data_IF_990393591588
#
_entry.id   IF_990393591588
#
_cell.length_a   1.000
_cell.length_b   1.000
_cell.length_c   1.000
_cell.angle_alpha   90.00
_cell.angle_beta   90.00
_cell.angle_gamma   90.00
#
_symmetry.space_group_name_H-M   'P 1'
#
loop_
_entity.id
_entity.type
_entity.pdbx_description
1 polymer ?
#
# COMPACT_ATOMS: atom_id res chain seq x y z
N UNK A 1 -7.38 18.95 9.18
CA UNK A 1 -7.58 17.44 8.91
C UNK A 1 -6.59 17.15 7.64
N UNK A 2 -6.35 17.47 6.67
CA UNK A 2 -5.63 17.60 5.54
C UNK A 2 -4.05 17.72 5.67
N UNK A 3 -3.83 18.75 6.91
CA UNK A 3 -2.54 18.95 7.32
C UNK A 3 -2.17 18.26 8.46
N UNK A 4 -2.80 17.30 8.79
CA UNK A 4 -2.40 15.82 9.30
C UNK A 4 -1.96 14.97 8.89
N UNK A 5 -2.95 14.44 7.56
CA UNK A 5 -2.58 13.33 6.67
C UNK A 5 -1.43 13.22 6.21
N UNK A 6 -0.78 14.62 5.90
CA UNK A 6 0.25 15.20 5.48
C UNK A 6 1.58 14.68 6.49
N UNK A 7 1.48 14.86 7.26
CA UNK A 7 2.61 14.64 8.38
C UNK A 7 2.47 13.51 9.10
N UNK A 8 1.57 12.45 9.03
CA UNK A 8 1.57 10.69 9.90
C UNK A 8 2.66 10.48 8.75
N UNK A 9 3.91 9.91 9.43
CA UNK A 9 4.61 9.78 9.32
C UNK A 9 4.90 8.05 8.99
N UNK A 10 3.41 7.49 9.66
CA UNK A 10 2.84 5.75 9.61
C UNK A 10 1.94 5.34 8.54
N UNK A 11 1.28 6.52 7.71
CA UNK A 11 0.87 6.61 6.45
C UNK A 11 1.10 7.18 5.08
N UNK A 12 1.10 6.95 4.35
CA UNK A 12 1.00 6.78 2.98
C UNK A 12 -0.33 6.70 1.87
N UNK A 13 -1.03 7.63 1.55
CA UNK A 13 -1.83 7.83 0.25
C UNK A 13 -1.55 8.62 -1.16
N UNK A 14 -2.25 7.49 -2.09
CA UNK A 14 -2.51 7.84 -3.19
C UNK A 14 -3.92 7.83 -3.75
N UNK A 15 -4.59 9.15 -4.40
CA UNK A 15 -5.35 9.57 -4.91
C UNK A 15 -5.09 8.64 -6.32
N UNK A 16 -6.29 7.38 -6.66
CA UNK A 16 -6.36 7.08 -7.90
C UNK A 16 -7.61 8.22 -8.76
N UNK A 17 -7.11 8.74 -10.00
CA UNK A 17 -7.57 9.56 -10.99
C UNK A 17 -8.00 8.20 -12.24
N UNK A 18 -9.09 9.26 -12.78
CA UNK A 18 -9.10 8.70 -14.35
C UNK A 18 -8.14 8.35 -15.05
N UNK A 19 -7.74 7.79 -16.53
CA UNK A 19 -6.95 7.64 -17.00
C UNK A 19 -6.99 8.66 -18.09
N UNK A 20 -5.88 9.72 -18.40
CA UNK A 20 -6.01 10.96 -19.15
C UNK A 20 -4.71 10.29 -20.21
N UNK A 21 -5.10 11.04 -21.64
CA UNK A 21 -3.62 11.19 -22.64
C UNK A 21 -2.76 11.86 -22.31
N UNK A 22 -3.28 12.97 -21.93
CA UNK A 22 -2.39 13.85 -20.99
C UNK A 22 -2.29 14.59 -19.65
N UNK A 23 -0.97 14.53 -18.90
CA UNK A 23 -1.39 15.27 -17.23
C UNK A 23 -1.65 16.87 -17.78
N UNK A 24 -2.63 16.88 -16.95
CA UNK A 24 -2.62 18.62 -17.13
C UNK A 24 -3.47 19.46 -15.77
N UNK A 25 -3.59 20.47 -15.64
CA UNK A 25 -4.00 20.72 -13.72
C UNK A 25 -5.33 20.33 -13.64
N UNK A 26 -6.38 19.76 -14.41
CA UNK A 26 -7.44 19.17 -14.33
C UNK A 26 -7.84 17.65 -14.08
N UNK A 27 -6.07 17.04 -13.91
CA UNK A 27 -6.02 15.59 -14.40
C UNK A 27 -6.41 15.07 -12.75
N UNK A 28 -5.80 15.70 -11.40
CA UNK A 28 -6.43 15.55 -9.92
C UNK A 28 -7.91 15.93 -9.69
N UNK A 29 -8.56 16.80 -10.60
CA UNK A 29 -9.91 17.29 -10.00
C UNK A 29 -10.66 16.28 -9.23
N UNK A 30 -11.46 16.63 -8.63
CA UNK A 30 -12.59 15.60 -7.92
C UNK A 30 -13.24 15.07 -8.63
N UNK A 31 -13.74 15.42 -9.85
CA UNK A 31 -14.49 14.79 -10.68
C UNK A 31 -13.78 13.84 -11.81
N UNK A 32 -12.31 13.88 -11.60
CA UNK A 32 -11.47 12.54 -11.73
C UNK A 32 -11.14 11.65 -11.05
N UNK A 33 -11.87 12.08 -9.68
CA UNK A 33 -11.02 10.56 -8.76
C UNK A 33 -11.51 9.55 -8.42
N UNK A 34 -11.38 8.37 -8.70
CA UNK A 34 -12.22 7.25 -8.78
C UNK A 34 -11.92 6.22 -7.88
N UNK A 35 -11.26 6.43 -6.30
CA UNK A 35 -10.89 6.39 -5.44
C UNK A 35 -9.12 6.44 -4.30
N UNK A 36 -9.05 5.58 -3.84
CA UNK A 36 -7.77 5.63 -3.25
C UNK A 36 -7.00 4.39 -2.53
N UNK A 37 -5.76 4.53 -2.66
CA UNK A 37 -4.98 3.58 -1.34
C UNK A 37 -4.51 3.71 -0.75
N UNK A 38 -4.34 3.59 0.64
CA UNK A 38 -3.27 3.60 1.85
C UNK A 38 -2.86 2.69 2.11
N UNK A 39 -1.47 3.02 2.56
CA UNK A 39 -0.88 1.92 3.58
C UNK A 39 -0.86 2.68 4.77
N UNK A 40 -0.96 1.92 5.79
CA UNK A 40 -0.61 2.36 7.42
C UNK A 40 0.96 0.83 7.41
N UNK A 41 1.60 1.94 8.14
CA UNK A 41 2.70 1.20 9.16
C UNK A 41 2.84 0.97 10.74
N UNK A 42 3.05 -0.37 10.48
CA UNK A 42 3.06 -1.12 12.37
C UNK A 42 4.31 -1.81 12.55
N UNK A 43 4.55 -1.60 13.95
CA UNK A 43 5.23 -2.47 14.43
C UNK A 43 4.45 -4.21 14.97
N UNK A 44 4.88 -4.67 14.52
CA UNK A 44 4.76 -6.23 14.68
C UNK A 44 6.03 -7.00 15.99
N UNK A 45 5.88 -6.38 17.48
CA UNK A 45 7.33 -6.91 17.76
C UNK A 45 6.61 -8.25 19.36
N UNK A 46 5.81 -9.23 18.72
CA UNK A 46 5.46 -9.83 19.18
C UNK A 46 4.47 -10.04 20.28
N UNK A 47 4.14 -11.16 20.92
CA UNK A 47 3.07 -10.97 22.08
C UNK A 47 3.51 -10.38 23.13
N UNK A 48 4.91 -11.41 23.16
CA UNK A 48 5.52 -10.90 24.47
C UNK A 48 6.78 -9.64 24.40
N UNK A 49 6.67 -9.27 23.35
CA UNK A 49 7.66 -7.87 23.11
C UNK A 49 9.47 -8.75 23.30
N UNK A 50 9.18 -9.43 23.13
CA UNK A 50 10.92 -10.19 22.77
C UNK A 50 11.11 -10.67 21.89
N UNK A 51 10.39 -10.40 20.56
CA UNK A 51 10.89 -10.80 18.88
C UNK A 51 11.55 -9.30 18.36
N UNK A 52 12.35 -9.82 17.73
CA UNK A 52 12.66 -8.75 16.61
C UNK A 52 11.40 -7.57 15.99
N UNK A 53 11.40 -6.67 16.29
CA UNK A 53 10.17 -6.17 15.96
C UNK A 53 10.30 -5.85 14.18
N UNK A 54 9.39 -6.50 13.46
CA UNK A 54 8.79 -6.48 12.24
C UNK A 54 7.90 -5.28 12.03
N UNK A 55 8.71 -4.17 10.68
CA UNK A 55 7.67 -3.40 9.68
C UNK A 55 6.58 -4.23 9.18
N UNK A 56 5.39 -3.70 9.21
CA UNK A 56 3.97 -4.37 8.58
C UNK A 56 3.42 -3.47 7.61
N UNK A 57 3.08 -3.39 6.26
CA UNK A 57 2.53 -2.32 5.99
C UNK A 57 1.25 -2.58 5.29
N UNK A 58 0.10 -1.99 6.16
CA UNK A 58 -1.36 -2.47 5.92
C UNK A 58 -1.55 -1.59 5.06
N UNK A 59 -2.63 -2.25 3.99
CA UNK A 59 -2.47 -1.84 2.49
C UNK A 59 -4.35 -1.95 2.34
N UNK A 60 -5.22 -0.80 2.43
CA UNK A 60 -6.50 -0.49 2.06
C UNK A 60 -6.68 0.35 0.78
N UNK A 61 -7.56 -0.78 -0.11
CA UNK A 61 -7.54 -0.32 -1.30
C UNK A 61 -9.33 0.22 -1.44
N UNK A 62 -9.88 1.45 -1.92
CA UNK A 62 -10.68 1.77 -2.27
C UNK A 62 -11.29 1.84 -3.71
N UNK A 63 -12.10 1.84 -4.59
CA UNK A 63 -12.61 2.44 -5.98
C UNK A 63 -14.39 2.47 -5.26
N UNK A 64 -14.35 3.70 -5.75
CA UNK A 64 -15.70 4.30 -4.79
C UNK A 64 -16.69 3.93 -5.66
N UNK A 65 -17.06 4.15 -6.75
CA UNK A 65 -18.16 4.10 -8.16
C UNK A 65 -18.27 2.59 -8.24
N UNK A 66 -19.55 2.12 -8.54
CA UNK A 66 -19.49 0.85 -9.00
C UNK A 66 -19.19 0.01 -10.78
N UNK A 67 -19.33 2.20 -11.69
CA UNK A 67 -19.56 2.14 -12.90
C UNK A 67 -17.91 2.29 -13.06
N UNK A 68 -16.46 2.53 -11.48
CA UNK A 68 -15.57 2.07 -11.91
C UNK A 68 -14.64 0.95 -11.54
N UNK A 69 -15.67 -0.06 -10.90
CA UNK A 69 -15.12 -1.16 -10.66
C UNK A 69 -14.85 -2.43 -12.01
N UNK A 70 -14.67 -3.23 -12.17
CA UNK A 70 -14.32 -4.50 -12.72
C UNK A 70 -13.89 -4.05 -14.15
N UNK A 71 -12.98 -2.89 -14.35
CA UNK A 71 -12.04 -1.85 -14.98
C UNK A 71 -10.70 -1.74 -14.98
N UNK A 72 -10.27 -3.08 -14.50
CA UNK A 72 -8.90 -3.06 -13.65
C UNK A 72 -8.31 -1.83 -13.17
N UNK A 73 -8.98 -0.92 -12.80
CA UNK A 73 -8.23 0.34 -12.16
C UNK A 73 -7.81 -0.24 -10.83
N UNK A 74 -8.75 -1.00 -9.67
CA UNK A 74 -8.12 -1.54 -8.02
C UNK A 74 -6.41 -2.31 -8.76
N UNK A 75 -6.64 -2.91 -9.92
CA UNK A 75 -5.45 -3.97 -9.94
C UNK A 75 -3.91 -3.34 -10.25
N UNK A 76 -4.32 -1.86 -11.21
CA UNK A 76 -2.90 -1.29 -12.05
C UNK A 76 -3.27 0.16 -10.91
N UNK A 77 -4.18 0.85 -9.74
CA UNK A 77 -3.56 1.36 -8.69
C UNK A 77 -2.85 0.77 -7.38
N UNK A 78 -3.15 -0.89 -7.57
CA UNK A 78 -2.42 -1.68 -6.17
C UNK A 78 -0.94 -1.97 -7.20
N UNK A 79 -0.78 -1.91 -8.45
CA UNK A 79 0.56 -2.89 -8.61
C UNK A 79 1.62 -1.48 -8.44
N UNK A 80 1.30 0.17 -9.20
CA UNK A 80 1.84 0.80 -9.00
C UNK A 80 2.06 1.60 -7.77
N UNK A 81 0.98 0.87 -7.00
CA UNK A 81 1.48 1.68 -5.32
C UNK A 81 2.76 0.87 -4.91
N UNK A 82 2.61 -0.85 -5.04
CA UNK A 82 3.57 -1.56 -5.10
C UNK A 82 4.67 -1.40 -5.14
N UNK A 83 4.75 -0.98 -6.55
CA UNK A 83 6.10 -0.53 -7.47
C UNK A 83 6.56 0.75 -6.59
N UNK A 84 5.92 1.87 -6.61
CA UNK A 84 6.55 3.05 -5.16
C UNK A 84 6.89 2.46 -3.85
N UNK A 85 6.06 1.73 -3.47
CA UNK A 85 6.90 1.34 -1.94
C UNK A 85 8.28 0.59 -1.71
N UNK A 86 8.17 -0.46 -3.25
CA UNK A 86 9.59 -1.19 -2.81
C UNK A 86 10.67 -0.17 -3.54
N UNK A 87 10.48 0.60 -4.41
CA UNK A 87 11.41 1.49 -4.50
C UNK A 87 12.33 2.84 -3.72
N UNK A 88 11.08 3.19 -3.18
CA UNK A 88 10.88 4.23 -1.67
C UNK A 88 11.34 3.74 -0.66
N UNK A 89 11.23 2.30 -0.21
CA UNK A 89 11.24 2.04 1.10
C UNK A 89 12.07 2.24 1.81
N UNK A 90 13.26 2.40 1.80
CA UNK A 90 14.43 3.18 2.90
C UNK A 90 13.95 4.81 2.76
N UNK A 91 13.08 5.63 2.48
CA UNK A 91 12.74 6.68 2.47
C UNK A 91 11.44 6.67 3.48
N UNK A 92 10.50 5.73 3.03
CA UNK A 92 9.06 5.43 3.52
C UNK A 92 9.64 5.28 5.38
N UNK A 93 10.51 4.15 5.10
CA UNK A 93 11.15 3.49 6.61
C UNK A 93 11.58 4.39 7.45
N UNK A 94 12.69 5.14 7.04
CA UNK A 94 13.04 6.12 7.63
C UNK A 94 12.32 7.37 8.56
N UNK A 95 10.92 7.88 7.67
CA UNK A 95 10.36 8.98 8.18
C UNK A 95 9.83 8.27 8.86
N UNK A 96 9.02 6.77 8.76
CA UNK A 96 8.14 6.06 10.23
C UNK A 96 8.93 6.00 11.04
N UNK A 97 10.37 5.34 11.25
CA UNK A 97 10.67 5.49 12.09
C UNK A 97 10.95 6.43 12.67
N UNK A 98 11.33 7.69 11.96
CA UNK A 98 11.50 8.81 12.76
C UNK A 98 10.16 9.46 13.47
N UNK A 99 9.25 8.71 13.53
CA UNK A 99 7.81 9.35 14.09
C UNK A 99 7.80 8.52 15.29
N UNK A 100 8.75 7.51 15.48
CA UNK A 100 8.44 6.46 16.78
C UNK A 100 8.89 6.50 18.31
N UNK A 101 8.72 5.85 19.11
CA UNK A 101 9.37 6.42 20.61
C UNK A 101 10.89 6.11 20.24
N UNK A 102 11.85 6.99 21.01
CA UNK A 102 12.91 6.63 21.40
C UNK A 102 13.61 5.19 21.89
N UNK A 103 12.80 4.19 22.36
CA UNK A 103 12.90 2.80 22.50
C UNK A 103 12.45 1.93 21.37
N UNK A 104 11.43 1.97 21.32
CA UNK A 104 11.63 1.28 19.53
C UNK A 104 12.57 1.65 18.40
N UNK A 105 12.44 2.53 18.14
CA UNK A 105 13.84 3.51 17.48
C UNK A 105 14.93 2.97 17.46
N UNK A 106 15.33 2.20 18.93
CA UNK A 106 16.33 1.79 19.36
C UNK A 106 16.44 0.10 18.96
N UNK A 107 15.03 -0.40 18.80
CA UNK A 107 15.25 -1.71 18.79
C UNK A 107 14.63 -1.93 17.10
N UNK A 108 14.22 -1.21 16.45
CA UNK A 108 14.05 -1.48 14.74
C UNK A 108 15.40 -1.07 14.52
N UNK A 109 16.65 -0.37 14.51
CA UNK A 109 18.01 -0.08 14.31
C UNK A 109 18.52 -1.58 15.14
N UNK A 110 18.53 -1.83 15.68
CA UNK A 110 19.31 -3.04 16.47
C UNK A 110 19.35 -3.65 15.31
N UNK A 111 17.97 -4.43 14.35
CA UNK A 111 18.43 -5.13 13.52
C UNK A 111 18.75 -4.84 12.40
N UNK A 112 19.40 -3.86 12.34
CA UNK A 112 20.41 -3.21 10.97
C UNK A 112 19.45 -2.14 9.91
N UNK A 113 18.98 -3.19 8.85
CA UNK A 113 18.57 -2.35 7.32
C UNK A 113 16.93 -2.34 7.69
N UNK A 114 16.86 -1.42 7.32
CA UNK A 114 15.02 -1.26 7.52
C UNK A 114 14.16 -1.43 5.94
N UNK A 115 13.60 -2.36 6.32
CA UNK A 115 13.10 -3.66 5.48
C UNK A 115 11.66 -3.37 5.68
N UNK A 116 10.53 -3.41 4.43
CA UNK A 116 8.94 -4.21 5.02
C UNK A 116 9.13 -5.30 4.99
N UNK A 117 8.96 -6.16 6.33
CA UNK A 117 8.50 -7.70 6.42
C UNK A 117 7.71 -7.64 5.43
N UNK A 118 6.56 -7.30 5.73
CA UNK A 118 5.61 -8.02 4.08
C UNK A 118 3.97 -6.76 4.27
N UNK A 119 3.60 -6.81 3.14
CA UNK A 119 2.51 -6.17 3.00
C UNK A 119 1.11 -7.11 3.42
N UNK A 120 0.25 -6.51 4.54
CA UNK A 120 -1.12 -7.29 4.75
C UNK A 120 -2.07 -5.70 4.07
N UNK A 121 -3.10 -6.88 3.91
CA UNK A 121 -4.78 -6.47 3.93
C UNK A 121 -5.18 -6.85 4.69
N UNK A 122 -6.45 -6.50 5.12
CA UNK A 122 -7.49 -7.09 5.92
C UNK A 122 -9.00 -7.17 4.94
N UNK A 123 -9.61 -8.37 4.80
CA UNK A 123 -10.70 -8.34 3.58
C UNK A 123 -12.04 -9.23 4.26
N UNK A 124 -13.28 -8.72 4.45
CA UNK A 124 -13.85 -8.91 5.13
C UNK A 124 -14.30 -10.31 4.11
N UNK A 125 -14.75 -11.70 4.59
CA UNK A 125 -14.74 -13.47 3.43
C UNK A 125 -16.23 -13.22 2.82
N UNK A 126 -17.09 -11.89 2.67
CA UNK A 126 -17.96 -11.88 1.67
C UNK A 126 -17.58 -11.15 0.23
N UNK A 127 -16.37 -10.40 0.79
CA UNK A 127 -16.21 -9.94 -0.60
C UNK A 127 -14.68 -10.26 -1.34
N UNK A 128 -15.46 -11.45 -1.81
CA UNK A 128 -15.02 -12.65 -3.02
C UNK A 128 -13.97 -12.00 -3.80
N UNK A 129 -14.41 -10.79 -4.70
CA UNK A 129 -13.67 -10.06 -5.45
C UNK A 129 -12.26 -9.43 -4.86
N UNK A 130 -12.30 -8.57 -3.95
CA UNK A 130 -10.64 -8.40 -3.26
C UNK A 130 -10.49 -9.30 -3.10
N UNK A 131 -10.49 -10.74 -2.68
CA UNK A 131 -9.82 -11.86 -2.47
C UNK A 131 -9.07 -12.18 -3.30
N UNK A 132 -10.00 -12.34 -4.69
CA UNK A 132 -9.74 -12.89 -5.75
C UNK A 132 -8.23 -11.71 -6.33
N UNK A 133 -8.52 -10.70 -5.90
CA UNK A 133 -7.45 -9.54 -6.31
C UNK A 133 -6.51 -9.31 -5.85
N UNK A 134 -6.43 -9.49 -4.60
CA UNK A 134 -5.14 -9.60 -3.77
C UNK A 134 -4.47 -11.24 -3.81
N UNK A 135 -5.20 -12.16 -3.94
CA UNK A 135 -4.62 -13.43 -4.05
C UNK A 135 -4.32 -13.56 -5.34
N UNK A 136 -4.55 -12.92 -6.68
CA UNK A 136 -4.07 -12.97 -7.59
C UNK A 136 -2.98 -12.21 -8.05
N UNK A 137 -2.38 -11.44 -6.83
CA UNK A 137 -1.43 -10.61 -6.51
C UNK A 137 -0.28 -11.14 -6.09
N UNK A 138 -0.32 -12.48 -5.63
CA UNK A 138 0.69 -12.65 -4.26
C UNK A 138 0.73 -12.99 -2.98
N UNK A 139 -0.91 -12.38 -2.58
CA UNK A 139 -0.94 -12.10 -1.15
C UNK A 139 -1.51 -13.72 -0.95
N UNK A 140 -1.15 -13.82 0.37
CA UNK A 140 -1.40 -15.81 0.80
C UNK A 140 -2.18 -15.23 2.22
N UNK A 141 -3.26 -15.86 2.21
CA UNK A 141 -4.20 -15.89 3.60
C UNK A 141 -3.22 -16.42 4.78
N UNK A 142 -2.97 -15.62 5.97
CA UNK A 142 -2.38 -15.93 7.06
C UNK A 142 -3.39 -17.13 7.63
N UNK A 143 -4.46 -16.89 7.77
CA UNK A 143 -4.97 -18.22 8.53
C UNK A 143 -6.35 -18.80 7.48
N UNK A 144 -6.93 -20.09 7.63
CA UNK A 144 -8.02 -20.83 7.21
C UNK A 144 -9.18 -20.17 7.11
N UNK A 145 -9.42 -20.15 8.22
CA UNK A 145 -10.50 -18.70 9.20
C UNK A 145 -10.71 -17.45 9.28
N UNK A 146 -11.78 -17.02 9.10
CA UNK A 146 -12.04 -15.69 9.39
C UNK A 146 -11.57 -14.85 11.04
N UNK A 147 -11.26 -13.56 11.16
CA UNK A 147 -11.09 -13.49 12.27
C UNK A 147 -12.57 -13.01 12.84
N UNK A 148 -12.22 -12.87 14.21
CA UNK A 148 -13.70 -12.18 15.12
C UNK A 148 -14.64 -11.29 14.59
N UNK A 149 -13.87 -10.70 13.44
CA UNK A 149 -15.23 -9.82 12.64
C UNK A 149 -15.35 -10.41 11.28
N UNK A 150 -14.82 -11.35 10.99
CA UNK A 150 -15.36 -12.04 9.76
C UNK A 150 -14.54 -11.77 8.21
N UNK A 151 -13.75 -11.38 8.74
CA UNK A 151 -12.10 -11.14 7.73
C UNK A 151 -11.40 -11.33 7.77
N UNK A 152 -10.96 -11.88 6.23
CA UNK A 152 -9.36 -12.65 6.09
C UNK A 152 -8.05 -11.67 6.06
N UNK A 153 -7.35 -11.87 6.71
CA UNK A 153 -5.93 -11.38 6.53
C UNK A 153 -5.08 -11.86 5.61
N UNK A 154 -4.49 -11.30 4.67
CA UNK A 154 -3.93 -11.90 3.57
C UNK A 154 -2.35 -10.70 3.27
N UNK A 155 -1.41 -11.82 3.75
CA UNK A 155 -0.08 -11.07 3.64
C UNK A 155 0.81 -11.31 2.08
N UNK A 156 1.55 -10.69 1.69
CA UNK A 156 2.56 -10.79 0.59
C UNK A 156 3.85 -10.59 1.20
N UNK A 157 4.55 -11.04 1.38
CA UNK A 157 6.46 -11.60 2.17
C UNK A 157 7.29 -10.83 0.54
N UNK A 158 6.69 -11.48 -0.76
CA UNK A 158 8.41 -10.95 -1.92
C UNK A 158 7.48 -9.45 -2.45
N UNK A 159 7.99 -8.84 -2.13
CA UNK A 159 8.21 -7.48 -2.18
C UNK A 159 9.45 -7.24 -3.45
N UNK A 160 9.87 -7.87 -4.06
CA UNK A 160 11.20 -7.47 -4.85
C UNK A 160 10.38 -6.81 -6.46
N UNK A 161 11.28 -5.91 -6.65
CA UNK A 161 10.95 -4.53 -7.67
C UNK A 161 10.87 -5.84 -8.98
N UNK A 162 11.80 -6.34 -9.13
CA UNK A 162 11.23 -7.62 -10.57
C UNK A 162 10.17 -8.30 -10.66
N UNK A 163 9.70 -8.52 -9.01
CA UNK A 163 8.41 -9.80 -9.03
C UNK A 163 6.97 -8.66 -9.58
N UNK A 164 7.26 -7.61 -9.15
CA UNK A 164 6.30 -6.00 -9.00
C UNK A 164 5.75 -6.32 -10.27
N UNK A 165 7.42 -5.92 -11.40
CA UNK A 165 7.70 -5.33 -12.84
C UNK A 165 7.01 -6.52 -13.83
N UNK A 166 7.24 -7.73 -13.44
CA UNK A 166 6.88 -8.85 -13.82
C UNK A 166 5.06 -9.05 -13.71
N UNK A 167 4.77 -8.81 -12.79
CA UNK A 167 2.94 -8.44 -12.65
C UNK A 167 2.08 -7.48 -12.97
N UNK A 168 2.77 -6.34 -13.25
CA UNK A 168 2.80 -5.30 -14.05
C UNK A 168 2.49 -5.22 -15.90
N UNK A 169 3.70 -5.86 -16.11
CA UNK A 169 4.23 -6.14 -17.81
C UNK A 169 2.42 -7.18 -17.86
N UNK A 170 2.11 -8.69 -17.03
CA UNK A 170 1.21 -9.47 -17.27
C UNK A 170 -0.27 -8.71 -16.95
N UNK A 171 -0.38 -7.63 -15.94
CA UNK A 171 -1.62 -6.69 -16.40
C UNK A 171 -1.97 -5.67 -17.14
N UNK A 172 -0.74 -5.84 -18.45
CA UNK A 172 -0.74 -4.53 -18.73
C UNK A 172 -0.32 -3.30 -18.72
N UNK A 173 0.25 -2.76 -17.90
CA UNK A 173 0.37 -1.50 -16.23
C UNK A 173 1.79 -1.24 -17.38
N UNK A 174 1.96 -0.29 -17.45
CA UNK A 174 3.26 0.00 -18.58
C UNK A 174 3.60 1.91 -18.59
N UNK A 175 4.95 2.14 -18.81
CA UNK A 175 5.38 2.93 -18.72
C UNK A 175 5.14 3.82 -17.42
N UNK A 176 5.06 3.44 -15.82
CA UNK A 176 5.24 4.17 -14.76
C UNK A 176 6.34 5.07 -14.76
N UNK A 177 5.76 6.40 -14.51
CA UNK A 177 6.51 7.45 -14.72
C UNK A 177 6.31 8.04 -13.18
N UNK A 178 6.93 8.67 -12.50
CA UNK A 178 6.82 10.07 -11.80
C UNK A 178 6.78 11.41 -12.20
N UNK A 179 5.68 11.80 -11.59
CA UNK A 179 5.79 13.43 -11.98
C UNK A 179 5.68 14.22 -10.83
N UNK A 180 6.44 15.67 -11.06
CA UNK A 180 6.70 16.51 -10.12
C UNK A 180 5.30 17.44 -10.22
N UNK A 181 4.83 17.15 -9.05
CA UNK A 181 3.66 18.18 -8.87
C UNK A 181 3.76 19.63 -9.19
N UNK A 182 3.79 20.15 -9.94
CA UNK A 182 3.35 21.73 -10.34
C UNK A 182 2.20 22.44 -10.42
N UNK A 183 1.58 22.45 -9.16
CA UNK A 183 0.57 23.16 -8.77
C UNK A 183 0.77 24.50 -9.53
N UNK A 184 0.82 25.43 -10.22
CA UNK A 184 0.83 26.95 -10.18
C UNK A 184 -0.47 27.32 -9.73
N UNK A 185 -0.23 28.37 -8.54
CA UNK A 185 -0.96 28.96 -8.13
C UNK A 185 -1.72 30.00 -8.34
#
# INVERSE_FOLDING_TARGET
MQRSWRKDTDKLTFIACRPTDALNAESDSPCNMIGDINLFLRIDDGDDGTASPKIIGEVELMIAEKINQRRGFGKAALLVFMRYIVEKQEGILEEFVGGLDAEMKRRVREKGVLELECLSVKIGQTNRRSLALFQGLGFVKVGEEPNFFGEFELRRVDLGVEGVEVEMGRAGVEGYEEAVYERRK
#
